data_IF_136971845747
#
_entry.id   IF_136971845747
#
_cell.length_a   1.000
_cell.length_b   1.000
_cell.length_c   1.000
_cell.angle_alpha   90.00
_cell.angle_beta   90.00
_cell.angle_gamma   90.00
#
_symmetry.space_group_name_H-M   'P 1'
#
loop_
_entity.id
_entity.type
_entity.pdbx_description
1 polymer ?
#
# COMPACT_ATOMS: atom_id res chain seq x y z
N UNK A 1 22.05 -7.90 39.41
CA UNK A 1 20.52 -7.63 39.43
C UNK A 1 19.90 -6.95 38.57
N UNK A 2 20.58 -6.97 37.48
CA UNK A 2 19.56 -5.87 36.29
C UNK A 2 19.46 -6.57 35.15
N UNK A 3 19.19 -8.09 35.07
CA UNK A 3 18.36 -8.89 34.01
C UNK A 3 16.86 -9.43 33.81
N UNK A 4 16.22 -8.83 34.25
CA UNK A 4 14.55 -9.09 34.61
C UNK A 4 13.72 -8.30 34.66
N UNK A 5 14.17 -6.66 34.45
CA UNK A 5 13.19 -5.81 34.10
C UNK A 5 13.45 -5.18 32.41
N UNK A 6 14.12 -5.63 31.54
CA UNK A 6 14.15 -5.49 30.45
C UNK A 6 13.36 -6.19 29.25
N UNK A 7 13.43 -7.66 29.62
CA UNK A 7 12.15 -8.56 28.86
C UNK A 7 11.35 -8.37 29.51
N UNK A 8 10.67 -7.96 30.70
CA UNK A 8 9.61 -7.81 31.29
C UNK A 8 8.88 -6.59 30.03
N UNK A 9 9.38 -5.56 29.88
CA UNK A 9 8.59 -4.41 28.93
C UNK A 9 8.38 -4.74 27.37
N UNK A 10 10.02 -5.34 26.95
CA UNK A 10 9.65 -5.90 25.72
C UNK A 10 8.31 -7.37 25.11
N UNK A 11 8.10 -7.91 26.52
CA UNK A 11 7.16 -9.32 26.55
C UNK A 11 5.47 -7.89 26.51
N UNK A 12 5.63 -7.53 27.28
CA UNK A 12 4.25 -6.30 27.28
C UNK A 12 4.29 -6.19 26.03
N UNK A 13 5.28 -4.93 25.74
CA UNK A 13 4.95 -4.39 24.23
C UNK A 13 4.58 -5.28 22.82
N UNK A 14 5.21 -6.71 22.81
CA UNK A 14 4.70 -7.71 21.68
C UNK A 14 3.48 -7.89 22.15
N UNK A 15 2.59 -8.27 23.34
CA UNK A 15 1.43 -9.08 23.98
C UNK A 15 0.44 -7.96 23.70
N UNK A 16 0.89 -6.34 23.45
CA UNK A 16 0.20 -5.20 23.33
C UNK A 16 -0.49 -5.09 22.08
N UNK A 17 0.68 -5.13 21.24
CA UNK A 17 0.94 -4.88 19.32
C UNK A 17 0.15 -6.27 19.40
N UNK A 18 0.36 -7.53 19.60
CA UNK A 18 -0.81 -9.14 18.65
C UNK A 18 -2.54 -8.13 19.22
N UNK A 19 -2.18 -8.10 20.58
CA UNK A 19 -3.95 -7.65 21.12
C UNK A 19 -4.77 -6.87 19.95
N UNK A 20 -3.79 -5.53 19.62
CA UNK A 20 -4.38 -4.75 19.27
C UNK A 20 -4.47 -4.61 16.97
N UNK A 21 -3.49 -6.15 16.40
CA UNK A 21 -3.64 -6.81 15.96
C UNK A 21 -4.78 -7.23 15.43
N UNK A 22 -4.93 -8.32 16.65
CA UNK A 22 -5.81 -9.14 16.33
C UNK A 22 -7.27 -8.85 16.40
N UNK A 23 -7.73 -7.51 17.41
CA UNK A 23 -8.88 -6.30 17.14
C UNK A 23 -8.96 -5.77 15.87
N UNK A 24 -7.84 -5.38 15.30
CA UNK A 24 -7.74 -4.70 14.02
C UNK A 24 -8.46 -5.89 12.60
N UNK A 25 -7.86 -6.98 12.88
CA UNK A 25 -8.00 -8.39 12.06
C UNK A 25 -9.51 -8.77 12.14
N UNK A 26 -10.02 -8.72 13.28
CA UNK A 26 -11.30 -9.06 13.46
C UNK A 26 -12.49 -7.80 13.00
N UNK A 27 -12.27 -6.77 13.33
CA UNK A 27 -13.11 -5.90 12.82
C UNK A 27 -13.14 -5.73 10.66
N UNK A 28 -11.85 -5.85 10.21
CA UNK A 28 -11.81 -6.28 8.76
C UNK A 28 -12.79 -7.35 8.47
N UNK A 29 -12.82 -8.53 8.99
CA UNK A 29 -13.18 -9.65 8.65
C UNK A 29 -14.75 -9.14 9.22
N UNK A 30 -15.39 -8.48 9.61
CA UNK A 30 -16.57 -7.84 10.26
C UNK A 30 -17.26 -6.67 8.65
N UNK A 31 -15.88 -6.53 7.94
CA UNK A 31 -15.81 -5.05 6.67
C UNK A 31 -15.93 -4.05 7.32
N UNK A 32 -15.99 -3.90 8.62
CA UNK A 32 -16.13 -2.57 9.87
C UNK A 32 -14.50 -2.12 9.28
N UNK A 33 -13.96 -1.59 8.46
CA UNK A 33 -13.24 -1.15 8.05
C UNK A 33 -12.20 0.43 8.46
N UNK A 34 -13.70 0.98 9.27
CA UNK A 34 -13.15 2.58 9.69
C UNK A 34 -13.03 2.38 10.83
N UNK A 35 -13.52 1.38 11.78
CA UNK A 35 -13.10 0.98 13.22
C UNK A 35 -11.92 0.42 13.39
N UNK A 36 -11.52 -0.30 12.16
CA UNK A 36 -10.47 -1.52 12.06
C UNK A 36 -9.00 -0.33 11.86
N UNK A 37 -9.00 0.93 11.37
CA UNK A 37 -8.00 1.18 11.33
C UNK A 37 -7.23 2.15 12.58
N UNK A 38 -7.45 2.24 13.64
CA UNK A 38 -7.04 2.65 14.67
C UNK A 38 -6.27 1.70 15.66
N UNK A 39 -7.14 0.38 16.14
CA UNK A 39 -6.04 -1.05 16.31
C UNK A 39 -5.01 -1.28 15.60
N UNK A 40 -4.80 -1.30 14.17
CA UNK A 40 -3.81 -1.60 13.16
C UNK A 40 -3.31 -0.92 13.25
N UNK A 41 -3.30 0.64 13.47
CA UNK A 41 -2.26 1.42 13.60
C UNK A 41 -1.30 1.44 14.80
N UNK A 42 -2.30 0.85 15.81
CA UNK A 42 -1.32 1.12 17.03
C UNK A 42 -0.58 -0.47 17.41
N UNK A 43 -1.12 -1.22 16.12
CA UNK A 43 -0.24 -2.70 16.05
C UNK A 43 1.37 -2.48 15.17
N UNK A 44 1.01 -1.50 14.56
CA UNK A 44 2.36 -1.19 13.69
C UNK A 44 3.09 -0.27 14.31
N UNK A 45 2.78 0.97 15.58
CA UNK A 45 3.20 1.62 16.38
C UNK A 45 4.09 1.08 17.13
N UNK A 46 3.26 -0.15 18.07
CA UNK A 46 4.24 -0.89 18.68
C UNK A 46 4.99 -2.14 17.78
N UNK A 47 4.89 -2.74 16.93
CA UNK A 47 5.76 -2.84 16.04
C UNK A 47 6.12 -2.36 14.66
N UNK A 48 6.76 -1.80 14.19
CA UNK A 48 6.84 -0.92 13.23
C UNK A 48 7.63 -2.01 12.16
N UNK A 49 8.04 -2.75 12.69
CA UNK A 49 9.13 -3.65 11.72
C UNK A 49 8.60 -4.96 11.49
N UNK A 50 7.12 -5.32 12.08
CA UNK A 50 6.44 -6.28 11.37
C UNK A 50 5.49 -6.26 10.65
N UNK A 51 6.25 -6.92 9.35
CA UNK A 51 5.66 -7.38 8.11
C UNK A 51 4.23 -7.40 8.08
N UNK A 52 3.80 -8.24 9.04
CA UNK A 52 2.25 -8.73 9.03
C UNK A 52 1.87 -7.57 9.58
N UNK A 53 1.74 -6.52 10.46
CA UNK A 53 1.07 -5.34 10.92
C UNK A 53 0.71 -4.58 10.17
N UNK A 54 2.41 -3.93 9.43
CA UNK A 54 1.53 -3.31 7.93
C UNK A 54 1.04 -3.45 6.74
N UNK A 55 1.25 -4.78 6.44
CA UNK A 55 0.66 -5.30 5.10
C UNK A 55 -0.90 -5.39 5.97
N UNK A 56 -1.60 -5.73 6.95
CA UNK A 56 -2.48 -5.62 7.18
C UNK A 56 -3.23 -3.96 7.57
N UNK A 57 -2.09 -3.59 8.11
CA UNK A 57 -2.61 -2.20 7.87
C UNK A 57 -2.99 -1.76 6.55
N UNK A 58 -1.90 -1.84 5.31
CA UNK A 58 -2.19 -1.80 3.82
C UNK A 58 -3.48 -1.94 3.54
N UNK A 59 -3.81 -3.38 3.64
CA UNK A 59 -5.00 -3.84 3.14
C UNK A 59 -6.02 -3.13 3.93
N UNK A 60 -5.98 -2.61 5.29
CA UNK A 60 -7.28 -1.93 5.95
C UNK A 60 -7.22 -0.73 4.71
N UNK A 61 -6.60 0.37 4.71
CA UNK A 61 -6.57 1.13 4.03
C UNK A 61 -6.64 1.07 2.24
N UNK A 62 -6.22 0.06 1.92
CA UNK A 62 -7.03 -0.38 0.61
C UNK A 62 -8.63 -0.40 0.45
N UNK A 63 -8.69 -0.85 1.61
CA UNK A 63 -10.63 -1.24 1.68
C UNK A 63 -11.40 0.61 1.51
N UNK A 64 -10.30 0.89 2.51
CA UNK A 64 -11.11 2.38 2.69
C UNK A 64 -10.95 3.17 1.69
N UNK A 65 -9.56 2.95 0.71
CA UNK A 65 -9.73 4.30 -0.41
C UNK A 65 -11.14 3.24 -1.67
N UNK A 66 -11.28 2.23 -1.33
CA UNK A 66 -12.07 1.86 -2.54
C UNK A 66 -13.61 2.27 -1.45
N UNK A 67 -13.99 2.77 -0.16
CA UNK A 67 -15.17 3.42 -0.62
C UNK A 67 -15.26 4.29 -0.52
N UNK A 68 -14.46 5.61 -0.69
CA UNK A 68 -14.59 6.83 -1.05
C UNK A 68 -14.81 7.20 -2.57
N UNK A 69 -15.95 7.37 -2.90
CA UNK A 69 -16.85 7.56 -3.92
C UNK A 69 -15.80 8.80 -5.38
N UNK A 70 -15.37 8.21 -6.31
CA UNK A 70 -14.37 9.09 -6.75
C UNK A 70 -14.91 10.56 -7.85
N UNK A 71 -16.13 10.37 -7.19
CA UNK A 71 -16.67 11.35 -8.08
C UNK A 71 -16.84 12.90 -6.78
N UNK A 72 -16.60 12.51 -6.19
CA UNK A 72 -15.98 14.16 -5.10
C UNK A 72 -14.86 14.60 -4.54
N UNK A 73 -13.85 13.32 -4.74
CA UNK A 73 -12.68 13.56 -3.67
C UNK A 73 -11.93 12.72 -4.71
N UNK A 74 -11.10 12.45 -6.02
CA UNK A 74 -10.02 12.00 -6.25
C UNK A 74 -8.67 12.08 -5.24
N UNK A 75 -8.12 13.31 -4.69
CA UNK A 75 -6.85 13.55 -3.85
C UNK A 75 -7.16 12.75 -2.49
N UNK A 76 -8.48 12.90 -1.81
CA UNK A 76 -8.79 11.91 -0.50
C UNK A 76 -8.55 10.39 -1.11
N UNK A 77 -8.81 9.63 -2.00
CA UNK A 77 -8.07 8.33 -2.55
C UNK A 77 -6.68 8.64 -2.86
N UNK A 78 -6.28 9.40 -3.67
CA UNK A 78 -4.73 9.43 -4.12
C UNK A 78 -3.98 9.44 -2.55
N UNK A 79 -4.12 10.39 -1.57
CA UNK A 79 -3.56 10.21 0.28
C UNK A 79 -3.91 9.13 0.82
N UNK A 80 -4.92 8.45 0.49
CA UNK A 80 -5.41 7.27 0.82
C UNK A 80 -4.43 6.02 0.48
N UNK A 81 -4.45 6.09 -0.86
CA UNK A 81 -3.15 4.69 -1.68
C UNK A 81 -2.17 5.36 -1.66
N UNK A 82 -1.78 6.67 -1.21
CA UNK A 82 -0.18 6.40 -0.87
C UNK A 82 0.20 5.50 0.63
N UNK A 83 -0.64 5.94 1.78
CA UNK A 83 -0.30 5.41 2.93
C UNK A 83 -0.59 3.84 2.71
N UNK A 84 -1.19 3.16 1.74
CA UNK A 84 -1.53 1.61 1.36
C UNK A 84 -0.27 1.65 0.55
N UNK A 85 0.83 2.34 -0.30
CA UNK A 85 2.00 1.68 -0.41
C UNK A 85 2.90 2.39 0.16
N UNK A 86 2.88 3.02 1.36
CA UNK A 86 3.53 3.34 2.82
C UNK A 86 3.75 2.40 3.21
N UNK A 87 2.82 1.64 3.92
CA UNK A 87 3.22 0.42 4.68
C UNK A 87 2.95 -0.83 4.05
N UNK A 88 2.89 -0.92 2.58
CA UNK A 88 3.09 -1.83 2.05
C UNK A 88 3.89 -1.33 0.42
N UNK A 89 5.36 -1.43 0.85
CA UNK A 89 5.33 -1.03 -1.17
C UNK A 89 5.51 -2.12 -1.89
N UNK A 90 4.98 -3.00 -1.32
CA UNK A 90 4.57 -4.55 -2.85
C UNK A 90 3.20 -4.02 -3.12
N UNK A 91 2.64 -3.59 -2.33
CA UNK A 91 1.21 -3.79 -2.80
C UNK A 91 0.67 -3.53 -4.10
N UNK A 92 1.05 -4.38 -4.93
CA UNK A 92 0.53 -3.95 -6.70
C UNK A 92 -1.05 -3.22 -6.67
N UNK A 93 -2.66 -3.28 -6.13
CA UNK A 93 -3.24 -2.83 -6.38
C UNK A 93 -3.47 -1.90 -6.23
N UNK A 94 -2.61 -1.23 -4.86
CA UNK A 94 -2.49 0.06 -4.79
C UNK A 94 -1.39 1.16 -5.39
N UNK A 95 -0.28 0.52 -6.20
CA UNK A 95 0.10 1.36 -7.48
C UNK A 95 -1.06 1.14 -8.72
N UNK A 96 -1.25 0.06 -8.59
CA UNK A 96 -2.71 0.05 -10.09
C UNK A 96 -3.83 1.34 -9.68
N UNK A 97 -4.26 1.35 -8.53
CA UNK A 97 -5.22 2.38 -8.28
C UNK A 97 -4.88 3.61 -7.76
N UNK A 98 -3.33 3.97 -7.77
CA UNK A 98 -2.60 5.37 -7.69
C UNK A 98 -2.64 5.49 -9.14
N UNK A 99 -2.41 4.58 -9.74
CA UNK A 99 -1.71 4.41 -11.49
C UNK A 99 -3.10 5.47 -12.34
N UNK A 100 -4.51 5.00 -11.85
CA UNK A 100 -5.77 5.50 -11.99
C UNK A 100 -6.15 6.55 -11.49
N UNK A 101 -6.22 6.87 -10.33
CA UNK A 101 -6.12 8.28 -9.79
C UNK A 101 -5.32 9.21 -10.46
N UNK A 102 -4.21 9.06 -10.63
CA UNK A 102 -3.56 10.13 -11.36
C UNK A 102 -3.84 10.29 -12.63
N UNK A 103 -4.17 9.01 -13.40
CA UNK A 103 -4.63 9.34 -14.46
C UNK A 103 -5.98 9.85 -14.51
N UNK A 104 -7.08 9.95 -13.75
CA UNK A 104 -8.32 10.36 -13.72
C UNK A 104 -8.02 12.45 -13.37
N UNK A 105 -6.94 12.59 -12.91
CA UNK A 105 -6.39 13.56 -12.00
C UNK A 105 -5.52 14.90 -13.38
N UNK A 106 -4.79 13.79 -14.62
CA UNK A 106 -4.21 14.49 -15.45
C UNK A 106 -3.40 14.46 -15.37
N UNK A 107 -2.31 13.74 -14.36
CA UNK A 107 -1.13 14.11 -13.32
C UNK A 107 -0.40 12.89 -14.17
N UNK A 108 0.04 12.76 -15.43
CA UNK A 108 0.55 11.85 -16.34
C UNK A 108 2.07 11.11 -15.88
N UNK A 109 2.74 11.89 -14.95
CA UNK A 109 4.23 11.91 -14.70
C UNK A 109 3.78 10.43 -13.66
N UNK A 110 3.00 11.25 -12.76
CA UNK A 110 2.58 10.40 -11.64
C UNK A 110 1.68 8.87 -12.13
N UNK A 111 0.96 8.92 -13.00
CA UNK A 111 0.16 7.91 -13.57
C UNK A 111 1.04 6.86 -13.68
N UNK A 112 2.27 7.39 -15.07
CA UNK A 112 3.24 6.16 -15.17
C UNK A 112 3.79 5.55 -14.52
N UNK A 113 4.35 6.21 -13.72
CA UNK A 113 5.49 6.27 -12.45
C UNK A 113 4.40 4.83 -11.76
N UNK A 114 3.00 4.80 -11.43
CA UNK A 114 3.24 4.31 -10.29
C UNK A 114 2.85 2.67 -11.31
N UNK A 115 1.85 2.90 -12.67
CA UNK A 115 1.85 1.87 -13.40
C UNK A 115 3.17 0.84 -13.81
N UNK A 116 4.14 1.71 -13.86
CA UNK A 116 5.21 0.80 -13.98
C UNK A 116 6.04 0.02 -12.82
N UNK A 117 5.82 0.75 -11.34
CA UNK A 117 5.73 0.04 -10.14
C UNK A 117 5.71 -1.35 -10.28
N UNK A 118 3.78 -1.12 -10.43
CA UNK A 118 2.93 -2.10 -10.41
C UNK A 118 3.27 -3.09 -11.55
N UNK A 119 3.59 -3.20 -12.89
CA UNK A 119 4.06 -4.03 -13.54
C UNK A 119 5.03 -5.03 -13.23
N UNK A 120 6.58 -3.78 -12.53
CA UNK A 120 7.59 -4.65 -12.53
C UNK A 120 7.33 -5.83 -11.24
N UNK A 121 6.25 -5.12 -9.86
CA UNK A 121 6.22 -5.79 -9.07
C UNK A 121 5.29 -7.11 -9.74
N UNK A 122 4.45 -7.12 -10.01
CA UNK A 122 3.69 -8.28 -11.09
C UNK A 122 4.93 -9.45 -11.65
N UNK A 123 5.88 -8.32 -12.50
CA UNK A 123 7.18 -9.52 -12.89
C UNK A 123 7.69 -10.27 -12.24
N UNK A 124 8.12 -9.58 -10.70
CA UNK A 124 9.23 -10.28 -9.83
C UNK A 124 8.22 -11.18 -9.05
N UNK A 125 7.07 -11.05 -9.04
CA UNK A 125 5.55 -11.97 -8.36
C UNK A 125 5.33 -13.42 -9.35
N UNK A 126 6.20 -13.08 -10.36
CA UNK A 126 5.66 -14.49 -12.04
C UNK A 126 3.79 -13.64 -11.99
N UNK A 127 3.80 -12.77 -11.95
CA UNK A 127 2.39 -13.01 -12.41
C UNK A 127 2.03 -12.32 -14.00
N UNK A 128 2.83 -13.05 -14.67
CA UNK A 128 3.05 -12.83 -16.30
C UNK A 128 2.07 -12.04 -16.89
N UNK A 129 0.69 -12.76 -16.69
CA UNK A 129 -0.65 -12.59 -17.78
C UNK A 129 -0.70 -11.05 -17.09
N UNK A 130 -0.98 -10.50 -15.67
CA UNK A 130 -0.74 -9.33 -15.26
C UNK A 130 -0.44 -8.35 -15.80
N UNK A 131 1.23 -8.56 -15.58
CA UNK A 131 2.23 -7.74 -16.21
C UNK A 131 2.42 -7.63 -17.75
N UNK A 132 1.96 -7.96 -18.54
CA UNK A 132 1.33 -8.42 -19.84
C UNK A 132 0.26 -7.11 -20.23
N UNK A 133 -0.98 -7.15 -19.45
CA UNK A 133 -2.03 -6.30 -19.27
C UNK A 133 -1.60 -4.98 -19.19
N UNK A 134 -0.53 -4.82 -17.89
CA UNK A 134 -0.09 -4.02 -17.48
C UNK A 134 0.43 -3.03 -18.69
N UNK A 135 1.48 -3.68 -19.63
CA UNK A 135 2.46 -3.26 -20.44
C UNK A 135 1.28 -2.38 -21.34
N UNK A 136 0.20 -3.07 -21.84
CA UNK A 136 -0.80 -2.19 -22.71
C UNK A 136 -1.23 -0.59 -22.17
N UNK A 137 -1.73 -0.89 -20.76
CA UNK A 137 -2.29 0.35 -20.50
C UNK A 137 -1.10 1.15 -19.86
N UNK A 138 0.42 0.76 -19.84
CA UNK A 138 1.18 1.46 -20.10
C UNK A 138 1.54 2.24 -21.23
N UNK A 139 1.48 2.07 -22.31
CA UNK A 139 1.73 1.98 -23.88
C UNK A 139 0.27 3.06 -23.94
N UNK A 140 -0.71 2.83 -23.87
CA UNK A 140 -1.54 3.73 -23.77
C UNK A 140 -1.47 5.23 -23.12
N UNK A 141 -0.66 5.35 -21.61
CA UNK A 141 -0.35 6.58 -20.84
C UNK A 141 0.61 7.50 -21.62
N UNK A 142 1.69 6.49 -22.03
CA UNK A 142 2.68 7.12 -22.94
C UNK A 142 2.05 8.01 -24.34
N UNK A 143 0.84 7.38 -24.73
CA UNK A 143 0.81 7.92 -25.84
C UNK A 143 -0.81 9.61 -25.39
N UNK A 144 -0.87 9.02 -24.38
CA UNK A 144 -2.03 9.94 -24.22
C UNK A 144 -1.27 11.35 -23.66
N UNK A 145 -0.17 11.07 -22.51
CA UNK A 145 0.55 11.94 -22.43
C UNK A 145 1.55 12.30 -22.77
N UNK A 146 2.34 12.11 -24.05
CA UNK A 146 3.02 12.01 -24.95
C UNK A 146 4.56 12.17 -24.67
N UNK A 147 4.90 10.83 -23.44
CA UNK A 147 5.74 10.41 -22.76
C UNK A 147 6.26 9.53 -23.39
N UNK A 148 7.49 9.01 -22.96
CA UNK A 148 8.39 8.11 -23.76
C UNK A 148 9.04 7.30 -22.49
N UNK A 149 9.30 5.70 -22.72
CA UNK A 149 9.72 4.64 -21.17
C UNK A 149 11.23 5.13 -21.36
N UNK A 150 12.12 6.23 -21.86
CA UNK A 150 13.43 6.54 -21.92
C UNK A 150 13.31 7.66 -20.46
N UNK A 151 12.04 8.36 -20.35
CA UNK A 151 12.31 9.41 -19.59
C UNK A 151 12.07 8.91 -17.59
N UNK A 152 11.58 7.79 -18.13
CA UNK A 152 11.56 6.92 -16.71
C UNK A 152 12.45 5.90 -16.25
N UNK A 153 13.31 5.59 -16.64
CA UNK A 153 14.60 4.55 -16.42
C UNK A 153 14.83 5.02 -15.53
N UNK A 154 14.90 5.67 -14.78
CA UNK A 154 15.21 5.83 -13.36
C UNK A 154 14.27 5.14 -12.30
N UNK A 155 12.73 5.43 -12.52
CA UNK A 155 12.12 4.62 -11.44
C UNK A 155 12.77 3.16 -10.76
N UNK A 156 12.66 3.19 -9.76
CA UNK A 156 13.02 2.13 -9.09
C UNK A 156 11.70 1.20 -8.41
N UNK A 157 11.77 -0.01 -8.28
CA UNK A 157 10.94 -0.98 -7.66
C UNK A 157 11.03 -0.87 -6.10
N UNK A 158 10.28 -0.49 -5.66
CA UNK A 158 10.06 -0.27 -4.01
C UNK A 158 10.03 -1.35 -3.29
N UNK A 159 10.66 -2.05 -2.10
CA UNK A 159 10.35 -3.08 -1.20
C UNK A 159 10.85 -2.95 0.09
N UNK A 160 10.15 -3.56 0.90
CA UNK A 160 10.02 -3.59 2.58
C UNK A 160 11.45 -3.75 2.83
N UNK A 161 11.67 -2.57 3.93
CA UNK A 161 13.13 -2.20 4.32
C UNK A 161 12.82 -2.37 6.25
N UNK A 162 11.78 -3.05 6.38
CA UNK A 162 11.64 -2.73 7.84
C UNK A 162 11.55 -4.59 8.43
#
# INVERSE_FOLDING_TARGET
MLSNHCASQSDTVTYASEGYFRLGVSLMKLKDYHSAEEPLRKAVELSPDSELANDTLADNLFQLAGIITGNEKPGEIIDKLREVVYFNPEHIQGYEQLSRAYDETLNGQKAITNAIIAQRLQADKKMLKEAARSRESLNALYKKYKMTPDEFKKVTTPSKNY
#
